data_IF_518326083805
#
_entry.id   IF_518326083805
#
_cell.length_a   1.000
_cell.length_b   1.000
_cell.length_c   1.000
_cell.angle_alpha   90.00
_cell.angle_beta   90.00
_cell.angle_gamma   90.00
#
_symmetry.space_group_name_H-M   'P 1'
#
loop_
_entity.id
_entity.type
_entity.pdbx_description
1 polymer ?
#
# COMPACT_ATOMS: atom_id res chain seq x y z
N UNK A 1 14.17 5.00 -32.00
CA UNK A 1 13.69 5.28 -30.20
C UNK A 1 12.67 4.81 -29.91
N UNK A 2 12.52 3.43 -29.69
CA UNK A 2 10.92 2.97 -28.98
C UNK A 2 11.10 3.81 -27.36
N UNK A 3 10.01 4.11 -27.06
CA UNK A 3 9.92 4.95 -25.71
C UNK A 3 9.16 3.47 -24.72
N UNK A 4 9.46 2.54 -25.14
CA UNK A 4 8.97 1.66 -23.63
C UNK A 4 8.09 0.58 -24.45
N UNK A 5 7.53 -0.49 -23.79
CA UNK A 5 7.03 -1.44 -24.31
C UNK A 5 5.25 -1.34 -25.15
N UNK A 6 5.34 -1.68 -25.81
CA UNK A 6 4.50 -1.40 -26.86
C UNK A 6 2.50 -2.18 -26.83
N UNK A 7 2.57 -3.05 -25.37
CA UNK A 7 1.98 -3.63 -24.59
C UNK A 7 2.05 -3.50 -23.18
N UNK A 8 1.16 -3.82 -22.06
CA UNK A 8 1.56 -4.08 -20.71
C UNK A 8 2.27 -5.61 -20.55
N UNK A 9 1.41 -6.87 -21.23
CA UNK A 9 1.84 -7.62 -21.36
C UNK A 9 3.35 -8.19 -21.08
N UNK A 10 4.00 -7.53 -22.05
CA UNK A 10 5.24 -7.57 -22.92
C UNK A 10 6.29 -7.22 -21.80
N UNK A 11 5.72 -6.01 -20.71
CA UNK A 11 6.27 -5.52 -19.47
C UNK A 11 6.89 -6.34 -19.03
N UNK A 12 5.63 -7.31 -18.50
CA UNK A 12 5.26 -7.92 -17.36
C UNK A 12 5.82 -9.70 -17.59
N UNK A 13 5.76 -9.88 -18.49
CA UNK A 13 7.15 -11.49 -19.64
C UNK A 13 8.36 -10.73 -18.92
N UNK A 14 8.92 -9.76 -18.91
CA UNK A 14 10.28 -9.24 -18.90
C UNK A 14 10.71 -9.15 -17.44
N UNK A 15 9.50 -8.78 -16.45
CA UNK A 15 9.88 -8.10 -14.89
C UNK A 15 10.84 -9.48 -14.36
N UNK A 16 11.65 -9.56 -13.69
CA UNK A 16 11.78 -10.27 -12.11
C UNK A 16 11.25 -10.27 -11.47
N UNK A 17 10.48 -11.29 -10.33
CA UNK A 17 10.05 -10.94 -8.95
C UNK A 17 11.54 -10.06 -7.94
N UNK A 18 12.71 -9.88 -8.67
CA UNK A 18 12.91 -8.50 -7.54
C UNK A 18 12.57 -7.33 -7.72
N UNK A 19 12.15 -7.18 -9.32
CA UNK A 19 12.26 -5.72 -9.48
C UNK A 19 10.63 -5.56 -9.44
N UNK A 20 9.81 -6.31 -9.29
CA UNK A 20 8.61 -6.30 -9.16
C UNK A 20 8.32 -5.60 -7.28
N UNK A 21 9.41 -6.50 -6.54
CA UNK A 21 9.45 -6.21 -5.49
C UNK A 21 10.17 -4.62 -5.05
N UNK A 22 10.79 -4.87 -5.87
CA UNK A 22 11.61 -3.02 -4.99
C UNK A 22 10.33 -1.61 -5.94
N UNK A 23 9.72 -2.31 -7.01
CA UNK A 23 8.51 -1.54 -7.30
C UNK A 23 7.44 -1.22 -6.09
N UNK A 24 6.90 -2.45 -5.80
CA UNK A 24 6.18 -2.55 -4.45
C UNK A 24 6.91 -1.76 -3.44
N UNK A 25 7.87 -2.18 -2.92
CA UNK A 25 8.37 -1.34 -1.40
C UNK A 25 8.53 0.40 -1.63
N UNK A 26 8.91 0.58 -3.58
CA UNK A 26 9.06 1.89 -4.11
C UNK A 26 7.43 2.59 -3.68
N UNK A 27 6.45 1.96 -3.92
CA UNK A 27 4.87 2.26 -4.06
C UNK A 27 4.23 2.52 -2.57
N UNK A 28 5.13 1.41 -1.61
CA UNK A 28 4.77 1.88 -0.14
C UNK A 28 5.45 3.09 0.46
N UNK A 29 6.45 3.58 0.06
CA UNK A 29 7.20 5.30 0.47
C UNK A 29 6.61 5.78 -0.31
N UNK A 30 6.30 6.12 -1.57
CA UNK A 30 6.23 6.88 -2.62
C UNK A 30 4.59 6.39 -3.42
N UNK A 31 3.58 6.33 -2.50
CA UNK A 31 2.41 6.18 -3.54
C UNK A 31 1.98 7.43 -4.67
N UNK A 32 1.08 6.79 -5.52
CA UNK A 32 1.18 7.30 -6.65
C UNK A 32 -0.38 7.58 -7.06
N UNK A 33 -1.01 8.54 -7.79
CA UNK A 33 -2.98 8.57 -8.36
C UNK A 33 -3.36 8.70 -7.09
N UNK A 34 -4.13 8.70 -6.84
CA UNK A 34 -5.70 9.13 -6.10
C UNK A 34 -5.16 9.29 -4.36
N UNK A 35 -4.50 7.98 -4.02
CA UNK A 35 -4.15 7.54 -2.63
C UNK A 35 -3.06 8.64 -2.25
N UNK A 36 -2.57 9.04 -3.03
CA UNK A 36 -0.70 9.53 -2.75
C UNK A 36 -1.71 11.06 -2.71
N UNK A 37 -2.41 12.01 -3.43
CA UNK A 37 -3.15 13.00 -3.25
C UNK A 37 -4.20 13.01 -1.69
N UNK A 38 -4.93 11.79 -1.54
CA UNK A 38 -5.40 12.03 -0.30
C UNK A 38 -3.74 12.02 0.54
N UNK A 39 -3.59 11.08 0.86
CA UNK A 39 -1.94 11.33 1.74
C UNK A 39 -1.47 12.67 1.81
N UNK A 40 -1.63 13.40 0.99
CA UNK A 40 -1.02 14.81 0.89
C UNK A 40 -1.99 15.46 1.92
N UNK A 41 -3.27 15.98 1.23
CA UNK A 41 -4.03 16.39 1.72
C UNK A 41 -4.88 16.20 3.39
N UNK A 42 -4.33 15.09 3.22
CA UNK A 42 -4.37 14.05 5.52
C UNK A 42 -3.36 14.87 6.13
N UNK A 43 -2.49 15.11 5.54
CA UNK A 43 -1.37 15.71 5.96
C UNK A 43 -1.30 17.27 6.01
N UNK A 44 -1.90 17.94 5.38
CA UNK A 44 -2.14 19.28 5.33
C UNK A 44 -3.48 19.43 6.31
N UNK A 45 -4.48 18.75 6.51
CA UNK A 45 -5.63 19.02 7.45
C UNK A 45 -5.14 18.24 9.09
N UNK A 46 -4.17 17.30 9.00
CA UNK A 46 -3.95 17.03 10.62
C UNK A 46 -2.78 18.38 10.67
N UNK A 47 -2.33 19.01 10.03
CA UNK A 47 -1.27 19.70 10.51
C UNK A 47 -2.07 21.10 10.87
N UNK A 48 -2.72 21.24 10.07
CA UNK A 48 -3.54 23.01 10.44
C UNK A 48 -4.50 22.63 11.82
N UNK A 49 -5.09 21.57 11.77
CA UNK A 49 -5.92 21.02 12.91
C UNK A 49 -5.07 21.15 14.17
N UNK A 50 -4.16 20.52 14.00
CA UNK A 50 -3.37 20.22 15.14
C UNK A 50 -2.18 21.32 15.88
N UNK A 51 -1.99 22.39 15.11
CA UNK A 51 -1.62 23.53 15.23
C UNK A 51 -2.30 24.66 16.30
N UNK A 52 -3.88 24.35 16.25
CA UNK A 52 -4.72 24.77 16.85
C UNK A 52 -5.20 24.01 17.86
N UNK A 53 -4.99 22.88 18.08
CA UNK A 53 -5.15 21.99 19.26
C UNK A 53 -4.68 22.47 20.83
N UNK A 54 -6.11 22.35 21.47
CA UNK A 54 -5.66 22.90 23.14
C UNK A 54 -5.01 21.62 23.75
N UNK A 55 -3.44 22.15 24.49
CA UNK A 55 -2.67 21.03 25.32
C UNK A 55 -4.25 20.25 26.16
N UNK A 56 -3.66 18.94 26.22
CA UNK A 56 -4.12 17.51 26.64
C UNK A 56 -4.85 17.13 25.69
N UNK A 57 -5.42 17.10 24.63
CA UNK A 57 -6.47 17.01 23.65
C UNK A 57 -5.68 15.70 22.88
N UNK A 58 -5.89 14.73 22.12
CA UNK A 58 -5.45 13.78 21.03
C UNK A 58 -5.12 14.48 19.91
N UNK A 59 -4.17 14.33 19.36
CA UNK A 59 -3.51 14.68 17.45
C UNK A 59 -4.33 13.90 17.07
N UNK A 60 -4.60 14.89 15.99
CA UNK A 60 -5.30 14.32 14.53
C UNK A 60 -4.58 13.99 13.80
N UNK A 61 -4.19 12.72 13.06
CA UNK A 61 -3.59 11.78 12.49
C UNK A 61 -3.95 12.26 10.77
N UNK A 62 -3.18 11.79 10.08
CA UNK A 62 -3.54 12.20 8.79
C UNK A 62 -4.44 11.39 8.01
N UNK A 63 -4.78 10.17 8.45
CA UNK A 63 -5.62 8.58 8.30
C UNK A 63 -7.38 9.44 8.75
N UNK A 64 -7.15 10.61 10.04
CA UNK A 64 -8.61 10.42 10.37
C UNK A 64 -9.06 11.74 9.00
N UNK A 65 -8.68 12.18 8.08
CA UNK A 65 -8.72 12.87 6.73
C UNK A 65 -9.15 12.18 5.60
N UNK A 66 -8.94 10.75 5.92
CA UNK A 66 -8.27 9.91 4.40
C UNK A 66 -9.69 9.37 4.30
N UNK A 67 -10.18 8.86 3.40
CA UNK A 67 -11.14 7.72 3.11
C UNK A 67 -10.76 6.34 3.31
N UNK A 68 -11.81 5.58 4.03
CA UNK A 68 -11.37 4.40 4.82
C UNK A 68 -10.63 3.37 3.93
N UNK A 69 -11.01 3.62 2.68
CA UNK A 69 -9.87 2.55 1.15
C UNK A 69 -8.69 2.47 1.39
N UNK A 70 -8.23 4.00 1.99
CA UNK A 70 -6.90 4.34 2.33
C UNK A 70 -6.65 3.86 3.86
N UNK A 71 -6.78 3.84 4.67
CA UNK A 71 -7.08 4.02 6.42
C UNK A 71 -5.99 2.60 5.96
N UNK A 72 -5.76 1.75 5.35
CA UNK A 72 -4.69 0.96 5.22
C UNK A 72 -4.81 0.42 6.68
N UNK A 73 -6.54 -0.74 6.78
CA UNK A 73 -6.76 -1.38 7.62
C UNK A 73 -5.47 -1.50 8.86
N UNK A 74 -5.83 -1.41 9.99
CA UNK A 74 -5.16 -2.15 11.27
C UNK A 74 -5.30 -3.53 11.54
N UNK A 75 -5.75 -3.71 10.41
CA UNK A 75 -6.39 -5.59 10.34
C UNK A 75 -5.66 -5.60 8.93
N UNK A 76 -4.42 -5.83 8.06
CA UNK A 76 -3.89 -6.71 7.25
C UNK A 76 -2.95 -7.55 8.67
N UNK A 77 -3.67 -8.90 9.35
CA UNK A 77 -3.51 -9.87 10.33
C UNK A 77 -2.01 -10.02 9.26
N UNK A 78 -0.43 -9.93 9.71
CA UNK A 78 0.64 -10.22 9.00
C UNK A 78 0.93 -11.44 8.84
N UNK A 79 0.90 -11.58 7.32
CA UNK A 79 1.01 -13.18 7.22
C UNK A 79 1.81 -13.37 7.51
N UNK A 80 2.20 -14.95 8.02
CA UNK A 80 3.37 -15.23 8.62
C UNK A 80 3.49 -16.36 7.70
N UNK A 81 5.15 -17.01 7.97
CA UNK A 81 5.89 -17.80 6.99
C UNK A 81 5.16 -19.42 6.89
N UNK A 82 4.27 -19.61 8.24
CA UNK A 82 3.38 -20.32 8.68
C UNK A 82 2.09 -20.72 7.82
N UNK A 83 1.30 -19.09 7.74
CA UNK A 83 0.23 -19.25 6.82
C UNK A 83 0.36 -19.50 5.57
N UNK A 84 1.73 -18.83 5.13
CA UNK A 84 2.42 -19.59 3.59
C UNK A 84 2.58 -20.91 3.31
N UNK A 85 2.65 -21.38 3.95
CA UNK A 85 3.09 -23.15 4.14
C UNK A 85 1.53 -24.04 4.42
N UNK A 86 0.74 -23.08 5.19
CA UNK A 86 -0.51 -23.63 5.41
C UNK A 86 -1.19 -23.28 3.74
N UNK A 87 -1.32 -22.58 2.93
CA UNK A 87 -2.29 -21.74 1.79
C UNK A 87 -1.33 -23.54 0.90
N UNK A 88 0.13 -23.48 0.76
CA UNK A 88 0.77 -24.05 -0.13
C UNK A 88 0.20 -25.23 -0.19
N UNK A 89 -0.18 -25.79 1.35
CA UNK A 89 -0.48 -27.56 1.85
C UNK A 89 -1.77 -27.49 1.27
N UNK A 90 -3.00 -26.39 1.51
CA UNK A 90 -4.53 -26.71 1.04
C UNK A 90 -4.66 -26.45 -0.70
N UNK A 91 -3.70 -26.06 -1.28
CA UNK A 91 -3.84 -26.34 -2.76
C UNK A 91 -3.17 -28.05 -3.04
N UNK A 92 -2.38 -28.35 -2.80
CA UNK A 92 -1.84 -29.68 -2.86
C UNK A 92 -2.71 -30.52 -2.62
N UNK A 93 -4.23 -30.66 -1.41
CA UNK A 93 -4.83 -31.64 -0.72
C UNK A 93 -6.20 -31.34 -1.91
N UNK A 94 -6.22 -30.07 -3.20
CA UNK A 94 -7.42 -30.26 -3.46
C UNK A 94 -7.73 -30.90 -4.96
N UNK A 95 -6.17 -31.64 -5.04
CA UNK A 95 -6.15 -32.14 -6.21
C UNK A 95 -6.06 -33.71 -6.56
N UNK A 96 -6.76 -34.44 -4.37
CA UNK A 96 -7.15 -35.51 -4.85
C UNK A 96 -9.13 -35.92 -4.54
#
# INVERSE_FOLDING_TARGET
>A
MALGFPHPDYLMEGLTSKQLSDWEIYYAVEPFGEEAEWSRIGRYCSLLINLKLKEGKEQFTPFDFMPELYEGKRSRMKQTSEDHVGMMRSMIKKEE
#
